data_IF_091704739149
#
_entry.id   IF_091704739149
#
_cell.length_a   1.000
_cell.length_b   1.000
_cell.length_c   1.000
_cell.angle_alpha   90.00
_cell.angle_beta   90.00
_cell.angle_gamma   90.00
#
_symmetry.space_group_name_H-M   'P 1'
#
loop_
_entity.id
_entity.type
_entity.pdbx_description
1 polymer ?
#
# COMPACT_ATOMS: atom_id res chain seq x y z
N UNK A 1 -6.49 0.22 -7.46
CA UNK A 1 -5.71 0.71 -9.07
C UNK A 1 -5.21 -0.17 -9.75
N UNK A 2 -5.31 -1.24 -9.40
CA UNK A 2 -4.73 -2.58 -10.38
C UNK A 2 -6.20 -2.44 -11.73
N UNK A 3 -7.12 -1.83 -11.20
CA UNK A 3 -8.21 -2.01 -12.92
C UNK A 3 -8.05 -0.53 -13.84
N UNK A 4 -7.60 0.77 -13.43
CA UNK A 4 -7.66 1.79 -13.94
C UNK A 4 -6.23 1.42 -15.07
N UNK A 5 -4.95 1.29 -14.40
CA UNK A 5 -3.93 0.69 -14.95
C UNK A 5 -4.43 -0.39 -16.26
N UNK A 6 -5.55 -1.46 -15.98
CA UNK A 6 -5.93 -2.45 -17.29
C UNK A 6 -6.41 -1.21 -17.87
N UNK A 7 -7.71 -0.43 -17.48
CA UNK A 7 -8.21 0.39 -18.35
C UNK A 7 -8.30 1.11 -19.79
N UNK A 8 -6.69 1.90 -18.78
CA UNK A 8 -6.90 3.09 -19.85
C UNK A 8 -6.66 2.87 -21.20
N UNK A 9 -5.80 1.58 -21.28
CA UNK A 9 -5.58 1.07 -23.03
C UNK A 9 -6.41 1.04 -23.98
N UNK A 10 -7.72 0.65 -23.02
CA UNK A 10 -8.98 0.34 -23.58
C UNK A 10 -9.79 1.49 -23.64
N UNK A 11 -9.64 2.49 -22.70
CA UNK A 11 -10.17 3.58 -23.30
C UNK A 11 -10.01 4.42 -24.22
N UNK A 12 -8.83 4.63 -24.33
CA UNK A 12 -7.93 5.44 -25.38
C UNK A 12 -8.31 4.85 -26.92
N UNK A 13 -8.56 3.37 -26.78
CA UNK A 13 -8.61 2.87 -28.06
C UNK A 13 -10.56 2.67 -28.25
N UNK A 14 -10.76 2.72 -27.27
CA UNK A 14 -12.73 2.76 -27.30
C UNK A 14 -12.86 4.35 -28.27
N UNK A 15 -14.12 3.44 -29.39
CA UNK A 15 -14.00 4.61 -30.83
C UNK A 15 -16.05 4.73 -30.25
N UNK A 16 -16.57 4.38 -29.28
CA UNK A 16 -18.23 4.55 -29.43
C UNK A 16 -18.15 4.48 -28.06
N UNK A 17 -19.24 5.22 -27.73
CA UNK A 17 -19.72 6.17 -27.14
C UNK A 17 -20.54 4.15 -26.00
N UNK A 18 -20.74 3.72 -26.17
CA UNK A 18 -21.35 2.18 -25.70
C UNK A 18 -20.29 1.48 -25.56
N UNK A 19 -19.17 1.91 -26.11
CA UNK A 19 -17.87 0.72 -25.33
C UNK A 19 -17.11 1.64 -24.28
N UNK A 20 -16.90 3.17 -24.37
CA UNK A 20 -16.62 3.90 -23.24
C UNK A 20 -17.41 4.12 -21.58
N UNK A 21 -18.87 3.72 -22.34
CA UNK A 21 -20.05 3.74 -21.07
C UNK A 21 -19.63 1.78 -20.36
N UNK A 22 -19.86 1.42 -21.44
CA UNK A 22 -19.30 -0.18 -20.58
C UNK A 22 -17.98 -0.29 -19.80
N UNK A 23 -16.66 0.47 -20.23
CA UNK A 23 -15.79 0.82 -19.51
C UNK A 23 -15.36 1.44 -18.13
N UNK A 24 -16.54 2.57 -18.16
CA UNK A 24 -17.00 3.12 -17.28
C UNK A 24 -17.65 2.67 -16.11
N UNK A 25 -18.40 1.54 -16.44
CA UNK A 25 -19.09 0.57 -15.32
C UNK A 25 -18.38 -0.17 -15.04
N UNK A 26 -17.50 -0.68 -15.58
CA UNK A 26 -16.64 -1.88 -14.82
C UNK A 26 -15.74 -0.98 -13.16
N UNK A 27 -15.62 0.11 -13.71
CA UNK A 27 -14.94 1.09 -12.68
C UNK A 27 -15.64 0.90 -11.03
N UNK A 28 -16.95 0.54 -11.39
CA UNK A 28 -17.72 0.23 -10.02
C UNK A 28 -17.73 -1.11 -9.70
N UNK A 29 -16.77 -1.96 -9.73
CA UNK A 29 -16.44 -3.36 -9.49
C UNK A 29 -15.36 -3.05 -8.08
N UNK A 30 -14.80 -2.33 -8.24
CA UNK A 30 -13.51 -1.50 -7.36
C UNK A 30 -13.70 -0.33 -6.78
N UNK A 31 -13.95 0.38 -5.76
CA UNK A 31 -14.13 1.31 -4.89
C UNK A 31 -13.45 2.41 -5.32
N UNK A 32 -11.93 2.15 -5.41
CA UNK A 32 -10.83 3.16 -5.81
C UNK A 32 -10.90 4.04 -6.91
N UNK A 33 -11.62 2.87 -7.72
CA UNK A 33 -11.39 3.32 -8.86
C UNK A 33 -13.08 4.15 -9.58
N UNK A 34 -14.38 4.00 -8.94
CA UNK A 34 -15.06 4.52 -9.10
C UNK A 34 -15.16 6.21 -9.37
N UNK A 35 -14.30 6.71 -9.22
CA UNK A 35 -13.96 8.29 -9.41
C UNK A 35 -13.69 8.21 -10.87
N UNK A 36 -13.01 7.23 -11.90
CA UNK A 36 -12.59 7.39 -12.61
C UNK A 36 -13.67 7.34 -14.02
N UNK A 37 -14.53 6.24 -13.57
CA UNK A 37 -15.49 6.15 -14.05
C UNK A 37 -16.49 7.49 -14.96
N UNK A 38 -16.06 8.53 -14.12
CA UNK A 38 -16.62 9.96 -14.48
C UNK A 38 -15.53 10.62 -15.42
N UNK A 39 -14.13 10.40 -15.31
CA UNK A 39 -13.14 11.00 -16.45
C UNK A 39 -13.74 10.20 -17.74
N UNK A 40 -13.87 8.69 -17.66
CA UNK A 40 -14.07 8.41 -18.74
C UNK A 40 -15.30 8.96 -19.59
N UNK A 41 -17.23 8.94 -18.82
CA UNK A 41 -17.93 9.75 -19.07
C UNK A 41 -17.83 11.11 -18.87
N UNK A 42 -17.21 11.97 -18.68
CA UNK A 42 -17.12 13.56 -18.96
C UNK A 42 -16.10 13.70 -19.91
N UNK A 43 -15.51 12.84 -20.68
CA UNK A 43 -14.48 13.09 -21.84
C UNK A 43 -15.02 13.33 -22.79
N UNK A 44 -13.87 14.10 -23.57
CA UNK A 44 -14.66 14.70 -25.70
C UNK A 44 -15.19 13.55 -26.34
N UNK A 45 -14.38 12.46 -26.10
CA UNK A 45 -14.79 11.60 -26.71
C UNK A 45 -16.20 10.84 -26.49
N UNK A 46 -16.54 10.72 -25.15
CA UNK A 46 -18.06 10.41 -24.92
C UNK A 46 -18.73 11.40 -25.21
N UNK A 47 -19.00 12.59 -24.77
CA UNK A 47 -19.91 13.70 -24.53
C UNK A 47 -19.92 14.25 -25.75
N UNK A 48 -18.94 14.46 -26.45
CA UNK A 48 -18.82 14.68 -28.29
C UNK A 48 -19.31 13.82 -29.05
N UNK A 49 -20.03 12.45 -28.80
CA UNK A 49 -20.21 11.56 -29.68
C UNK A 49 -21.67 11.23 -30.10
N UNK A 50 -21.97 11.38 -30.97
CA UNK A 50 -23.53 12.09 -31.75
C UNK A 50 -24.10 10.50 -30.71
N UNK A 51 -23.77 9.55 -30.14
CA UNK A 51 -25.16 8.19 -30.12
C UNK A 51 -24.91 8.14 -28.80
N UNK A 52 -24.13 9.25 -28.21
CA UNK A 52 -23.91 8.89 -26.75
C UNK A 52 -24.92 8.85 -25.78
N UNK A 53 -26.55 9.95 -26.40
CA UNK A 53 -27.71 9.85 -25.33
C UNK A 53 -28.40 8.55 -26.02
N UNK A 54 -28.33 8.39 -27.27
CA UNK A 54 -28.70 6.83 -27.95
C UNK A 54 -28.34 5.32 -27.03
N UNK A 55 -27.19 5.36 -26.59
CA UNK A 55 -26.35 4.59 -25.95
C UNK A 55 -26.92 4.38 -24.54
N UNK A 56 -26.97 5.58 -23.71
CA UNK A 56 -27.15 5.68 -22.35
C UNK A 56 -28.84 5.00 -22.60
N UNK A 57 -29.68 5.83 -23.04
CA UNK A 57 -31.13 5.44 -23.26
C UNK A 57 -31.33 3.67 -23.82
N UNK A 58 -30.79 3.64 -24.27
CA UNK A 58 -31.04 1.74 -24.93
C UNK A 58 -29.86 1.05 -23.58
N UNK A 59 -29.14 1.41 -22.58
CA UNK A 59 -29.25 0.83 -21.65
C UNK A 59 -29.44 0.80 -20.42
N UNK A 60 -30.57 2.06 -20.26
CA UNK A 60 -31.35 2.47 -19.18
C UNK A 60 -32.29 1.30 -19.90
N UNK A 61 -33.17 0.96 -20.51
CA UNK A 61 -33.72 -0.01 -20.58
C UNK A 61 -34.10 -1.56 -19.78
N UNK A 62 -32.49 -2.16 -20.12
CA UNK A 62 -31.73 -3.08 -19.58
C UNK A 62 -31.07 -3.30 -18.61
N UNK A 63 -31.00 -1.83 -17.86
CA UNK A 63 -30.57 -1.85 -16.33
C UNK A 63 -31.20 -2.62 -15.43
N UNK A 64 -30.00 -3.48 -14.40
CA UNK A 64 -30.58 -4.31 -13.49
C UNK A 64 -29.74 -4.08 -12.29
N UNK A 65 -28.75 -3.47 -12.31
CA UNK A 65 -27.61 -3.88 -11.13
C UNK A 65 -27.78 -2.28 -10.71
N UNK A 66 -27.43 -1.86 -9.54
CA UNK A 66 -26.97 -1.16 -8.71
C UNK A 66 -25.94 0.17 -10.11
N UNK A 67 -24.89 -0.44 -10.14
CA UNK A 67 -23.98 -0.02 -10.59
C UNK A 67 -24.22 0.03 -12.29
N UNK A 68 -25.50 -0.42 -12.84
CA UNK A 68 -25.84 0.27 -13.92
C UNK A 68 -26.79 1.54 -14.05
N UNK A 69 -27.37 1.87 -12.72
CA UNK A 69 -27.93 3.18 -12.53
C UNK A 69 -27.04 4.00 -12.32
N UNK A 70 -26.20 3.76 -11.08
CA UNK A 70 -25.09 4.80 -11.24
C UNK A 70 -24.09 5.31 -12.07
N UNK A 71 -23.66 4.73 -13.13
CA UNK A 71 -22.98 4.76 -14.35
C UNK A 71 -23.67 5.31 -15.42
N UNK A 72 -25.17 5.60 -15.49
CA UNK A 72 -26.06 5.82 -16.13
C UNK A 72 -26.14 7.41 -15.96
N UNK A 73 -26.24 8.04 -14.61
CA UNK A 73 -26.48 9.08 -13.76
C UNK A 73 -25.44 9.83 -13.78
N UNK A 74 -24.00 9.30 -14.16
CA UNK A 74 -22.81 10.14 -14.39
C UNK A 74 -23.24 10.82 -15.72
N UNK A 75 -23.59 9.27 -16.63
CA UNK A 75 -23.09 9.60 -18.21
C UNK A 75 -24.59 10.50 -18.44
N UNK A 76 -25.55 10.83 -17.90
CA UNK A 76 -26.68 12.00 -18.27
C UNK A 76 -26.39 13.23 -17.67
N UNK A 77 -25.63 12.80 -16.42
CA UNK A 77 -25.05 14.07 -15.73
C UNK A 77 -23.96 15.21 -16.45
N UNK A 78 -23.00 14.40 -17.55
CA UNK A 78 -22.05 14.45 -18.47
C UNK A 78 -22.72 15.42 -19.64
N UNK A 79 -23.83 14.44 -20.09
CA UNK A 79 -24.78 15.02 -21.22
C UNK A 79 -25.71 16.29 -21.08
N UNK A 80 -25.18 16.98 -19.37
CA UNK A 80 -26.09 17.63 -19.37
C UNK A 80 -27.87 17.51 -18.84
N UNK A 81 -28.27 16.21 -18.61
CA UNK A 81 -29.35 15.96 -18.09
C UNK A 81 -29.73 15.68 -16.67
N UNK A 82 -29.26 16.31 -15.80
CA UNK A 82 -29.33 16.26 -14.41
C UNK A 82 -30.38 15.79 -13.89
N UNK A 83 -32.17 15.47 -14.46
CA UNK A 83 -33.53 15.29 -14.21
C UNK A 83 -33.23 13.95 -13.95
N UNK A 84 -32.65 13.32 -15.33
CA UNK A 84 -32.35 12.19 -15.48
C UNK A 84 -31.05 11.38 -14.85
N UNK A 85 -30.08 12.00 -14.42
CA UNK A 85 -28.81 11.28 -13.76
C UNK A 85 -29.98 10.89 -12.05
N UNK A 86 -30.43 12.41 -11.40
CA UNK A 86 -31.23 11.67 -10.51
C UNK A 86 -32.41 10.75 -10.19
N UNK A 87 -33.05 10.86 -11.18
CA UNK A 87 -34.25 9.62 -11.94
C UNK A 87 -33.22 8.15 -11.73
N UNK A 88 -32.13 8.25 -12.27
CA UNK A 88 -31.09 6.84 -12.70
C UNK A 88 -30.42 6.60 -10.99
N UNK A 89 -30.36 7.79 -10.32
CA UNK A 89 -29.68 7.39 -8.88
C UNK A 89 -30.83 6.93 -7.84
N UNK A 90 -32.10 7.35 -8.05
CA UNK A 90 -33.40 7.01 -7.38
C UNK A 90 -33.27 5.48 -7.58
N UNK A 91 -33.40 5.00 -8.70
CA UNK A 91 -33.66 4.04 -9.10
C UNK A 91 -32.62 2.92 -8.50
N UNK A 92 -31.11 2.83 -8.97
CA UNK A 92 -30.10 2.81 -8.03
C UNK A 92 -30.26 2.35 -6.54
N UNK A 93 -30.26 3.27 -5.91
CA UNK A 93 -30.79 3.10 -4.43
C UNK A 93 -32.06 2.01 -4.30
N UNK A 94 -32.98 1.87 -4.82
CA UNK A 94 -34.24 1.36 -4.92
C UNK A 94 -33.11 -0.74 -4.75
N UNK A 95 -32.18 -0.35 -5.99
CA UNK A 95 -31.66 -1.92 -6.08
C UNK A 95 -30.67 -2.14 -5.00
N UNK A 96 -30.06 -1.13 -4.69
CA UNK A 96 -29.01 -1.07 -3.72
C UNK A 96 -29.08 -2.48 -2.41
N UNK A 97 -28.48 -3.56 -2.68
CA UNK A 97 -29.17 -4.70 -1.54
C UNK A 97 -27.56 -4.81 -0.47
N UNK A 98 -26.71 -4.24 -0.60
CA UNK A 98 -25.31 -4.52 0.24
C UNK A 98 -24.77 -3.41 0.51
N UNK A 99 -24.17 -3.18 1.53
CA UNK A 99 -22.83 -1.79 2.20
C UNK A 99 -22.21 -1.48 0.93
N UNK A 100 -21.96 -2.42 0.03
CA UNK A 100 -20.82 -1.78 -1.50
C UNK A 100 -21.81 -0.99 -2.51
N UNK A 101 -23.01 -1.96 -2.80
CA UNK A 101 -23.98 -1.27 -3.58
C UNK A 101 -24.45 0.59 -2.91
N UNK A 102 -24.93 0.62 -1.85
CA UNK A 102 -25.07 1.47 -0.96
C UNK A 102 -23.79 2.39 -1.42
N UNK A 103 -22.72 2.13 -1.10
CA UNK A 103 -21.82 3.05 -1.75
C UNK A 103 -21.23 3.67 -2.81
N UNK A 104 -21.51 3.04 -3.50
CA UNK A 104 -21.81 3.36 -5.10
C UNK A 104 -23.16 4.00 -5.66
N UNK A 105 -24.31 3.81 -5.04
CA UNK A 105 -24.96 5.33 -5.18
C UNK A 105 -24.57 6.37 -4.26
N UNK A 106 -24.02 6.41 -2.97
CA UNK A 106 -23.41 7.60 -2.30
C UNK A 106 -22.50 8.61 -3.35
N UNK A 107 -21.76 7.45 -3.80
CA UNK A 107 -20.46 8.74 -4.74
C UNK A 107 -21.04 8.59 -6.38
N UNK A 108 -22.21 7.88 -6.41
CA UNK A 108 -22.93 8.46 -7.85
C UNK A 108 -23.86 9.94 -7.31
N UNK A 109 -24.14 9.93 -6.39
CA UNK A 109 -24.77 11.39 -5.81
C UNK A 109 -23.62 12.66 -5.91
N UNK A 110 -22.55 11.97 -5.76
CA UNK A 110 -20.85 13.10 -5.67
C UNK A 110 -20.52 13.05 -7.39
N UNK A 111 -20.47 12.05 -7.92
CA UNK A 111 -20.33 12.04 -9.23
C UNK A 111 -20.75 12.91 -10.13
N UNK A 112 -21.78 12.66 -10.05
CA UNK A 112 -23.05 13.06 -11.23
C UNK A 112 -23.47 14.66 -10.98
N UNK A 113 -23.90 14.88 -9.56
CA UNK A 113 -24.51 15.85 -9.36
C UNK A 113 -23.99 16.77 -8.49
N UNK A 114 -22.42 16.33 -7.94
CA UNK A 114 -21.98 17.13 -7.08
C UNK A 114 -22.68 17.68 -5.87
N UNK A 115 -24.03 16.63 -5.37
CA UNK A 115 -23.93 16.82 -4.14
C UNK A 115 -23.62 16.13 -2.86
N UNK A 116 -22.73 16.56 -2.51
CA UNK A 116 -21.77 16.50 -1.12
C UNK A 116 -22.90 16.02 0.01
N UNK A 117 -23.63 16.57 0.26
CA UNK A 117 -24.31 16.49 1.49
C UNK A 117 -25.30 15.37 1.05
N UNK A 118 -25.90 14.71 -0.28
CA UNK A 118 -26.80 13.73 -0.21
C UNK A 118 -25.49 12.68 -0.07
N UNK A 119 -24.90 13.18 -0.81
CA UNK A 119 -23.52 11.70 -0.57
C UNK A 119 -23.00 11.27 0.12
N UNK A 120 -22.76 12.22 1.43
CA UNK A 120 -22.38 11.92 2.69
C UNK A 120 -23.76 11.06 3.51
N UNK A 121 -25.02 11.41 3.76
CA UNK A 121 -25.72 11.09 3.71
C UNK A 121 -25.82 9.97 3.54
N UNK A 122 -25.70 9.10 1.95
CA UNK A 122 -25.70 7.88 1.61
C UNK A 122 -24.39 7.23 2.13
N UNK A 123 -23.38 7.47 2.11
CA UNK A 123 -22.36 6.74 2.47
C UNK A 123 -22.37 6.76 4.23
N UNK A 124 -23.10 7.18 4.89
CA UNK A 124 -23.49 7.29 6.82
C UNK A 124 -24.32 6.02 7.19
N UNK A 125 -25.52 5.94 5.38
CA UNK A 125 -26.07 4.71 5.86
C UNK A 125 -25.31 3.50 5.00
N UNK A 126 -24.44 3.69 4.50
CA UNK A 126 -24.00 2.22 3.69
C UNK A 126 -22.68 1.97 4.82
N UNK A 127 -22.24 2.86 5.55
CA UNK A 127 -21.13 2.65 6.92
C UNK A 127 -22.00 1.74 7.61
N UNK A 128 -23.07 1.38 8.12
CA UNK A 128 -23.08 0.85 9.25
C UNK A 128 -23.62 -0.83 8.57
N UNK A 129 -23.47 -1.25 7.28
CA UNK A 129 -23.60 -2.23 6.61
C UNK A 129 -22.16 -2.72 6.15
N UNK A 130 -21.35 -1.83 5.66
CA UNK A 130 -20.52 -2.36 5.25
C UNK A 130 -19.08 -2.46 6.19
N UNK A 131 -18.93 -4.00 6.63
CA UNK A 131 -18.53 -4.77 7.67
C UNK A 131 -16.76 -5.55 7.08
N UNK A 132 -16.33 -5.30 5.45
CA UNK A 132 -15.17 -5.88 5.64
C UNK A 132 -14.20 -5.09 5.39
N UNK A 133 -12.60 -5.13 6.01
CA UNK A 133 -11.84 -4.58 5.84
C UNK A 133 -11.65 -3.27 4.70
N UNK A 134 -11.58 -4.54 3.39
CA UNK A 134 -11.13 -4.00 2.29
C UNK A 134 -12.37 -2.65 1.71
N UNK A 135 -13.47 -2.86 2.04
CA UNK A 135 -14.55 -1.98 1.69
C UNK A 135 -14.32 -1.16 2.61
N UNK A 136 -14.10 -0.66 3.73
CA UNK A 136 -14.03 0.00 4.81
C UNK A 136 -12.76 1.40 3.87
N UNK A 137 -11.68 0.59 3.62
CA UNK A 137 -10.46 1.24 3.15
C UNK A 137 -11.26 2.09 1.51
N UNK A 138 -11.85 1.01 1.01
CA UNK A 138 -12.78 1.91 -0.21
C UNK A 138 -13.45 3.00 0.00
N UNK A 139 -14.22 2.67 0.84
CA UNK A 139 -14.96 3.83 1.70
C UNK A 139 -14.50 4.79 1.99
N UNK A 140 -13.02 4.52 2.60
CA UNK A 140 -12.43 5.88 3.17
C UNK A 140 -12.21 6.87 1.87
N UNK A 141 -11.38 5.61 0.77
CA UNK A 141 -10.58 6.56 -0.02
C UNK A 141 -11.18 7.45 -0.91
N UNK A 142 -13.07 6.99 -1.12
CA UNK A 142 -13.99 7.94 -1.23
C UNK A 142 -14.44 9.13 -0.49
N UNK A 143 -14.42 8.89 0.56
CA UNK A 143 -14.99 10.03 1.60
C UNK A 143 -13.94 10.71 2.04
N UNK A 144 -12.66 10.31 1.70
CA UNK A 144 -11.56 11.72 1.35
C UNK A 144 -11.71 12.21 0.37
N UNK A 145 -12.28 12.49 -1.05
CA UNK A 145 -12.09 13.08 -2.06
C UNK A 145 -13.75 14.08 -1.54
N UNK A 146 -14.72 13.61 -0.78
CA UNK A 146 -15.83 14.48 -0.34
C UNK A 146 -15.49 15.63 0.64
N UNK A 147 -13.75 15.29 1.02
CA UNK A 147 -13.41 16.37 2.13
C UNK A 147 -14.36 16.45 3.28
N UNK A 148 -15.21 15.62 3.90
CA UNK A 148 -16.14 15.38 5.06
C UNK A 148 -15.27 14.82 5.77
N UNK A 149 -14.79 15.91 6.56
CA UNK A 149 -13.79 15.31 7.74
C UNK A 149 -14.54 14.47 8.85
N UNK A 150 -15.46 14.68 9.06
CA UNK A 150 -16.67 13.90 9.84
C UNK A 150 -17.14 12.65 9.67
N UNK A 151 -17.12 12.34 8.23
CA UNK A 151 -17.73 10.94 7.91
C UNK A 151 -16.35 10.16 7.33
N UNK A 152 -15.09 10.56 7.51
CA UNK A 152 -14.11 10.15 6.75
C UNK A 152 -13.05 9.52 8.71
N UNK A 153 -13.60 10.06 9.62
CA UNK A 153 -13.15 9.87 10.86
C UNK A 153 -14.68 8.81 11.35
N UNK A 154 -15.00 9.07 11.26
CA UNK A 154 -16.55 7.18 11.68
C UNK A 154 -15.80 6.06 10.55
N UNK A 155 -15.43 6.14 9.18
CA UNK A 155 -14.61 5.31 8.47
C UNK A 155 -13.44 4.69 8.93
N UNK A 156 -12.58 5.62 9.68
CA UNK A 156 -11.38 5.74 10.04
C UNK A 156 -11.23 4.56 11.28
N UNK A 157 -12.34 5.27 12.12
CA UNK A 157 -12.15 4.68 13.51
C UNK A 157 -12.96 2.97 13.34
N UNK A 158 -13.79 3.16 12.50
CA UNK A 158 -14.04 1.32 12.18
C UNK A 158 -13.55 0.41 11.70
N UNK A 159 -12.41 1.22 10.83
CA UNK A 159 -11.31 0.40 10.65
C UNK A 159 -10.33 0.26 11.41
N UNK A 160 -10.28 0.76 12.18
CA UNK A 160 -8.94 1.08 13.73
C UNK A 160 -9.38 0.05 14.27
N UNK A 161 -10.60 0.14 14.37
CA UNK A 161 -11.30 -0.99 15.64
C UNK A 161 -11.20 -2.53 14.92
N UNK A 162 -11.14 -2.98 13.87
CA UNK A 162 -10.95 -3.82 13.31
C UNK A 162 -9.05 -4.59 13.22
N UNK A 163 -8.25 -2.92 13.32
CA UNK A 163 -6.86 -3.65 13.12
C UNK A 163 -6.35 -4.62 14.40
N UNK A 164 -5.86 -5.89 14.03
CA UNK A 164 -5.36 -7.06 14.51
C UNK A 164 -3.81 -7.29 14.64
N UNK A 165 -2.92 -6.16 13.46
CA UNK A 165 -1.80 -6.23 13.42
C UNK A 165 -0.71 -5.37 13.44
N UNK A 166 0.36 -4.50 13.65
CA UNK A 166 1.01 -3.46 12.84
C UNK A 166 1.03 -3.39 11.56
N UNK A 167 0.60 -3.94 10.54
CA UNK A 167 0.26 -3.71 9.33
C UNK A 167 -0.69 -3.08 8.80
N UNK A 168 -1.81 -3.76 10.17
CA UNK A 168 -3.18 -2.49 9.63
C UNK A 168 -2.89 -1.26 10.22
N UNK A 169 -2.08 -0.93 11.29
CA UNK A 169 -1.68 0.64 11.78
C UNK A 169 -1.42 1.19 10.82
N UNK A 170 0.14 0.72 10.40
CA UNK A 170 0.46 1.36 9.50
C UNK A 170 0.07 1.54 7.99
N UNK A 171 -0.92 0.80 7.41
CA UNK A 171 -1.81 1.11 6.58
C UNK A 171 -2.65 1.92 7.16
N UNK A 172 -3.71 2.30 7.68
CA UNK A 172 -4.27 3.04 8.67
C UNK A 172 -3.93 4.67 8.96
N UNK A 173 -2.51 4.60 8.70
CA UNK A 173 -1.98 5.57 9.11
C UNK A 173 -1.23 6.42 7.88
N UNK A 174 -1.10 5.50 6.84
CA UNK A 174 -0.80 6.04 5.20
C UNK A 174 -2.34 6.74 4.64
N UNK A 175 -3.20 6.33 5.00
CA UNK A 175 -4.43 6.32 4.79
C UNK A 175 -4.49 7.51 5.22
N UNK A 176 -4.92 8.25 6.58
CA UNK A 176 -5.07 9.25 6.92
C UNK A 176 -4.41 10.55 6.94
N UNK A 177 -2.88 10.07 6.79
CA UNK A 177 -1.83 11.46 6.09
C UNK A 177 -2.56 11.54 4.65
N UNK A 178 -2.92 10.49 3.91
CA UNK A 178 -3.60 11.07 2.29
C UNK A 178 -4.50 11.70 2.38
N UNK A 179 -5.51 11.33 3.49
CA UNK A 179 -6.63 12.29 3.88
C UNK A 179 -6.43 13.86 4.30
N UNK A 180 -5.31 14.15 4.55
CA UNK A 180 -4.86 15.72 5.44
C UNK A 180 -5.14 15.20 6.75
N UNK A 181 -4.87 14.06 7.77
CA UNK A 181 -5.03 14.46 9.23
C UNK A 181 -3.48 13.20 9.49
N UNK A 182 -2.50 14.35 9.56
CA UNK A 182 -1.16 14.27 9.67
C UNK A 182 -1.28 13.65 10.53
N UNK A 183 -1.68 14.50 12.26
CA UNK A 183 -2.00 14.46 13.44
C UNK A 183 -2.52 12.87 14.03
N UNK A 184 -3.55 12.50 13.11
CA UNK A 184 -3.97 11.46 14.23
C UNK A 184 -3.49 9.89 13.10
N UNK A 185 -2.55 10.32 11.69
CA UNK A 185 -1.96 9.40 10.93
C UNK A 185 -0.39 9.10 12.59
N UNK A 186 -0.18 9.68 12.84
CA UNK A 186 1.30 9.76 13.72
C UNK A 186 0.39 9.20 15.31
N UNK A 187 -0.72 9.29 15.43
CA UNK A 187 -1.19 8.86 16.82
C UNK A 187 -1.40 7.44 16.38
N UNK A 188 -1.79 7.35 15.33
CA UNK A 188 -2.04 5.58 14.88
C UNK A 188 -1.20 4.71 14.78
N UNK A 189 0.20 5.27 14.38
CA UNK A 189 1.35 4.11 14.72
C UNK A 189 1.96 4.54 15.93
N UNK A 190 1.75 5.28 16.54
CA UNK A 190 2.48 5.30 18.03
C UNK A 190 1.58 4.32 18.89
N UNK A 191 0.08 4.10 18.44
CA UNK A 191 -0.53 2.87 19.00
C UNK A 191 -0.23 1.65 18.66
N UNK A 192 0.36 1.80 16.93
CA UNK A 192 0.50 0.77 16.97
C UNK A 192 1.80 -0.02 17.36
N UNK A 193 2.61 0.59 17.60
CA UNK A 193 4.31 0.68 18.29
C UNK A 193 3.99 0.40 19.52
N UNK A 194 3.12 0.72 20.53
CA UNK A 194 2.71 0.84 21.57
C UNK A 194 1.96 -0.77 21.62
N UNK A 195 0.91 -1.33 20.69
CA UNK A 195 0.54 -2.39 21.05
C UNK A 195 1.37 -3.84 20.54
N UNK A 196 2.24 -3.82 19.62
CA UNK A 196 3.16 -4.49 19.01
C UNK A 196 4.64 -3.84 18.90
N UNK A 197 5.90 -4.84 19.69
CA UNK A 197 6.58 -4.38 19.76
C UNK A 197 7.60 -5.60 18.87
N UNK A 198 6.92 -6.44 18.38
CA UNK A 198 8.37 -7.28 17.71
C UNK A 198 9.38 -6.28 16.64
N UNK A 199 10.60 -6.74 16.70
CA UNK A 199 11.37 -5.78 15.50
C UNK A 199 10.70 -6.00 14.52
N UNK A 200 10.15 -6.66 13.59
CA UNK A 200 9.30 -7.43 12.43
C UNK A 200 8.06 -5.67 12.19
N UNK A 201 7.38 -5.77 13.48
CA UNK A 201 6.50 -4.82 13.81
C UNK A 201 6.65 -3.19 13.46
N UNK A 202 8.05 -3.20 14.29
CA UNK A 202 8.20 -2.08 14.54
C UNK A 202 8.93 -1.25 13.30
N UNK A 203 9.77 -2.39 12.23
CA UNK A 203 10.10 -1.67 10.97
C UNK A 203 8.46 -1.66 10.51
N UNK A 204 7.47 -2.26 9.88
CA UNK A 204 6.44 -1.91 9.46
C UNK A 204 5.68 -0.47 10.01
N UNK A 205 5.68 -0.30 11.02
CA UNK A 205 5.00 0.81 11.68
C UNK A 205 6.78 2.41 10.96
N UNK A 206 7.81 2.19 11.36
CA UNK A 206 8.76 3.24 11.29
C UNK A 206 8.39 3.65 9.61
N UNK A 207 8.79 2.28 8.97
CA UNK A 207 8.69 2.63 7.41
C UNK A 207 7.39 3.70 7.15
N UNK A 208 6.09 3.43 7.73
CA UNK A 208 4.93 4.22 7.55
C UNK A 208 5.18 5.68 8.12
N UNK A 209 5.89 5.55 8.96
CA UNK A 209 6.39 7.11 9.86
C UNK A 209 7.00 7.36 9.42
N UNK A 210 7.96 6.97 8.83
CA UNK A 210 9.10 7.89 7.40
C UNK A 210 8.12 8.43 6.31
N UNK A 211 7.35 7.97 6.09
CA UNK A 211 6.49 8.24 4.84
C UNK A 211 5.54 9.62 4.85
N UNK A 212 5.64 9.55 6.72
CA UNK A 212 4.40 10.62 7.12
C UNK A 212 5.12 11.80 7.89
N UNK A 213 6.24 11.58 8.57
CA UNK A 213 6.77 12.15 9.63
C UNK A 213 8.44 11.60 9.70
N UNK A 214 9.28 12.12 8.55
CA UNK A 214 10.29 11.31 8.58
C UNK A 214 11.35 11.62 9.57
N UNK A 215 10.73 12.99 10.95
CA UNK A 215 11.89 12.91 11.90
C UNK A 215 11.69 12.04 12.70
N UNK A 216 10.02 11.52 13.00
CA UNK A 216 9.96 10.74 14.43
C UNK A 216 9.97 9.50 14.24
N UNK A 217 10.08 8.95 12.55
CA UNK A 217 10.72 7.62 12.07
C UNK A 217 11.72 6.92 12.88
N UNK A 218 13.03 7.48 13.23
CA UNK A 218 14.25 7.65 13.53
C UNK A 218 13.66 6.58 15.28
N UNK A 219 13.08 6.96 16.07
CA UNK A 219 13.08 7.07 17.55
C UNK A 219 12.34 5.17 17.45
N UNK A 220 11.69 4.89 16.13
CA UNK A 220 10.87 3.53 16.12
C UNK A 220 12.06 2.85 15.33
N UNK A 221 12.67 3.59 14.48
CA UNK A 221 14.14 2.23 14.65
C UNK A 221 14.78 1.90 15.35
N UNK A 222 15.25 2.55 16.37
CA UNK A 222 15.92 2.45 17.71
C UNK A 222 15.59 1.52 18.38
N UNK A 223 13.72 1.81 18.46
CA UNK A 223 13.11 0.49 19.19
C UNK A 223 13.44 -1.01 18.56
N UNK A 224 12.83 -1.13 17.49
CA UNK A 224 13.34 -1.91 16.79
C UNK A 224 14.59 -2.64 16.87
N UNK A 225 15.60 -1.85 16.74
CA UNK A 225 17.12 -2.05 17.71
C UNK A 225 17.32 -2.51 18.50
N UNK A 226 16.62 -2.29 19.17
CA UNK A 226 16.29 -2.58 20.80
C UNK A 226 15.86 -3.73 20.96
N UNK A 227 14.84 -3.89 20.45
CA UNK A 227 13.77 -5.05 20.51
C UNK A 227 14.57 -6.12 19.77
N UNK A 228 15.54 -5.94 18.86
CA UNK A 228 15.60 -7.03 18.51
C UNK A 228 17.25 -8.01 18.68
N UNK A 229 17.30 -9.60 19.69
CA UNK A 229 18.22 -9.38 20.44
C UNK A 229 18.95 -10.75 19.69
N UNK A 230 18.70 -11.04 18.63
CA UNK A 230 19.31 -11.95 17.80
C UNK A 230 19.61 -11.65 16.57
N UNK A 231 20.64 -12.35 15.81
CA UNK A 231 20.90 -12.52 14.64
C UNK A 231 20.06 -11.96 13.36
N UNK A 232 19.06 -13.09 13.64
CA UNK A 232 17.93 -13.38 12.47
C UNK A 232 17.07 -11.76 12.30
N UNK A 233 17.05 -11.14 13.86
CA UNK A 233 16.21 -10.06 13.70
C UNK A 233 16.77 -9.19 14.03
N UNK A 234 18.11 -9.04 14.23
CA UNK A 234 18.80 -8.04 13.74
C UNK A 234 18.99 -7.51 11.69
N UNK A 235 18.94 -8.85 11.09
CA UNK A 235 18.69 -8.97 9.91
C UNK A 235 17.68 -8.28 8.51
N UNK A 236 16.41 -8.65 9.73
CA UNK A 236 15.26 -8.11 9.51
C UNK A 236 15.07 -6.56 9.58
N UNK A 237 15.56 -5.62 10.82
CA UNK A 237 16.04 -4.60 10.59
C UNK A 237 17.06 -4.03 9.97
N UNK A 238 18.05 -4.96 9.15
CA UNK A 238 19.14 -4.56 8.49
C UNK A 238 18.02 -3.93 7.37
N UNK A 239 17.71 -5.07 6.43
CA UNK A 239 16.68 -4.97 5.40
C UNK A 239 16.14 -4.21 5.56
N UNK A 240 15.26 -3.31 6.05
CA UNK A 240 13.97 -2.03 6.56
C UNK A 240 15.27 -1.11 6.34
N UNK A 241 16.46 -0.86 7.34
CA UNK A 241 17.49 0.14 7.22
C UNK A 241 17.86 0.84 5.76
N UNK A 242 17.49 0.17 4.65
CA UNK A 242 17.76 0.74 3.20
C UNK A 242 17.93 1.92 3.00
N UNK A 243 18.55 2.53 2.71
CA UNK A 243 18.07 4.15 2.68
C UNK A 243 19.10 4.89 3.61
N UNK A 244 19.41 4.46 4.88
CA UNK A 244 19.78 5.36 5.67
C UNK A 244 21.68 4.86 6.72
N UNK A 245 22.27 5.03 5.91
CA UNK A 245 23.60 4.71 6.12
C UNK A 245 24.11 4.42 7.46
N UNK A 246 23.28 5.57 8.68
CA UNK A 246 24.00 5.64 9.71
C UNK A 246 23.63 4.73 10.58
N UNK A 247 21.90 4.99 10.38
CA UNK A 247 21.22 3.38 11.17
C UNK A 247 22.25 1.78 10.71
N UNK A 248 22.36 1.68 9.29
CA UNK A 248 22.52 0.94 8.85
C UNK A 248 24.08 0.37 9.47
N UNK A 249 25.17 1.24 10.03
CA UNK A 249 26.15 0.99 10.05
C UNK A 249 26.04 0.28 11.60
N UNK A 250 24.90 0.97 12.25
CA UNK A 250 24.76 0.25 13.44
C UNK A 250 23.97 -0.54 13.89
N UNK A 251 23.27 -0.28 12.99
CA UNK A 251 22.68 -2.32 13.07
C UNK A 251 23.80 -3.76 12.71
N UNK A 252 24.27 -3.33 11.70
CA UNK A 252 25.61 -3.95 11.36
C UNK A 252 26.45 -4.46 12.44
N UNK A 253 27.19 -3.63 13.38
CA UNK A 253 28.34 -3.26 14.27
C UNK A 253 27.20 -4.23 15.62
N UNK A 254 26.21 -4.10 15.57
CA UNK A 254 25.47 -4.99 16.79
C UNK A 254 25.02 -6.33 16.02
N UNK A 255 24.91 -6.77 14.86
CA UNK A 255 24.37 -7.61 14.43
C UNK A 255 25.79 -8.84 14.43
N UNK A 256 27.08 -8.01 13.90
CA UNK A 256 28.57 -8.48 13.88
C UNK A 256 29.01 -8.55 15.23
N UNK A 257 28.26 -8.00 16.50
CA UNK A 257 28.74 -8.54 17.48
C UNK A 257 27.95 -9.99 18.38
N UNK A 258 26.20 -10.24 18.01
CA UNK A 258 25.84 -11.22 18.31
C UNK A 258 26.19 -12.61 17.30
N UNK A 259 26.77 -12.11 16.12
CA UNK A 259 27.07 -13.11 15.20
C UNK A 259 28.05 -13.80 16.02
N UNK A 260 27.58 -15.37 15.85
CA UNK A 260 28.56 -16.24 16.82
C UNK A 260 29.07 -17.69 15.53
N UNK A 261 28.34 -17.93 14.23
CA UNK A 261 28.21 -18.91 13.27
C UNK A 261 28.92 -18.46 12.35
N UNK A 262 29.70 -19.65 12.07
CA UNK A 262 30.76 -18.91 10.48
C UNK A 262 29.88 -18.25 9.16
N UNK A 263 28.88 -19.11 9.04
CA UNK A 263 27.20 -18.53 8.23
C UNK A 263 26.86 -17.22 8.70
N UNK A 264 26.62 -17.00 9.61
CA UNK A 264 25.95 -15.25 10.03
C UNK A 264 27.13 -14.31 9.44
N UNK A 265 28.26 -14.39 9.89
CA UNK A 265 29.63 -14.17 9.61
C UNK A 265 29.94 -13.73 8.47
N UNK A 266 29.85 -14.64 7.37
CA UNK A 266 29.75 -14.47 6.01
C UNK A 266 28.76 -14.00 5.84
N UNK A 267 27.33 -13.93 5.67
CA UNK A 267 26.27 -12.84 5.56
C UNK A 267 26.76 -11.73 5.55
N UNK A 268 27.06 -11.16 6.51
CA UNK A 268 27.72 -9.67 7.28
C UNK A 268 28.90 -9.34 6.74
N UNK A 269 29.33 -10.31 6.17
CA UNK A 269 30.65 -9.86 4.99
C UNK A 269 30.32 -9.52 3.80
N UNK A 270 29.06 -10.45 3.35
CA UNK A 270 28.60 -9.74 1.78
C UNK A 270 27.50 -8.60 1.85
N UNK A 271 26.92 -8.26 3.38
CA UNK A 271 26.55 -6.77 3.65
C UNK A 271 27.47 -5.76 3.64
N UNK A 272 28.42 -5.79 3.96
CA UNK A 272 29.54 -4.90 4.13
C UNK A 272 30.16 -4.88 2.57
N UNK A 273 30.52 -5.95 1.96
CA UNK A 273 31.03 -5.71 0.12
C UNK A 273 30.08 -4.91 -0.45
N UNK A 274 28.35 -5.42 -0.41
CA UNK A 274 27.56 -4.46 -0.92
C UNK A 274 27.45 -2.85 -0.52
N UNK A 275 27.92 -2.55 0.43
CA UNK A 275 28.44 -1.20 1.27
C UNK A 275 29.50 -0.56 0.85
N UNK A 276 30.79 -1.51 0.01
CA UNK A 276 31.93 -1.27 -0.20
C UNK A 276 32.69 -0.68 0.98
N UNK A 277 32.72 -1.29 1.88
CA UNK A 277 33.30 -1.43 3.44
C UNK A 277 34.13 -2.55 3.35
N UNK A 278 35.54 -2.34 3.02
CA UNK A 278 36.75 -3.24 2.82
C UNK A 278 37.41 -3.98 3.91
N UNK A 279 37.01 -2.90 5.14
CA UNK A 279 37.69 -3.30 6.79
C UNK A 279 36.35 -4.22 7.17
N UNK A 280 34.97 -4.00 7.26
CA UNK A 280 33.58 -4.53 7.52
C UNK A 280 33.75 -5.99 7.37
N UNK A 281 34.37 -6.17 5.51
CA UNK A 281 34.34 -7.21 5.07
C UNK A 281 35.76 -8.38 5.84
N UNK A 282 36.63 -7.54 6.04
CA UNK A 282 38.12 -8.10 6.42
C UNK A 282 37.35 -9.03 7.83
N UNK A 283 37.21 -7.89 8.55
CA UNK A 283 37.00 -8.23 10.11
C UNK A 283 35.71 -9.38 10.31
N UNK A 284 35.04 -9.76 9.43
CA UNK A 284 33.98 -10.71 9.27
C UNK A 284 34.53 -11.92 8.65
N UNK A 285 34.96 -12.41 7.93
CA UNK A 285 35.84 -12.89 7.30
C UNK A 285 36.97 -13.47 8.61
N UNK A 286 37.53 -12.71 9.14
CA UNK A 286 38.44 -12.98 10.32
C UNK A 286 37.83 -14.00 11.13
N UNK A 287 36.82 -13.55 11.96
CA UNK A 287 35.74 -14.22 12.63
C UNK A 287 35.37 -15.48 12.14
N UNK A 288 34.86 -15.33 11.00
CA UNK A 288 34.15 -16.74 10.41
C UNK A 288 35.63 -17.90 10.19
N UNK A 289 36.68 -17.44 9.93
CA UNK A 289 37.87 -18.09 9.81
C UNK A 289 37.67 -18.86 11.44
N UNK A 290 37.70 -17.90 12.01
CA UNK A 290 37.83 -18.35 13.71
C UNK A 290 36.50 -19.11 14.32
N UNK A 291 35.34 -18.93 14.00
CA UNK A 291 34.61 -19.63 13.95
C UNK A 291 34.20 -21.07 13.56
N UNK A 292 35.00 -21.44 12.01
CA UNK A 292 34.80 -22.89 11.44
C UNK A 292 34.82 -23.81 12.85
N UNK A 293 33.72 -24.45 12.66
CA UNK A 293 33.55 -26.27 13.26
C UNK A 293 34.07 -27.40 12.67
N UNK A 294 34.07 -27.04 11.25
CA UNK A 294 34.25 -28.12 10.74
C UNK A 294 34.54 -27.96 9.09
N UNK A 295 34.63 -29.16 8.38
CA UNK A 295 35.08 -28.49 6.54
C UNK A 295 34.54 -28.08 5.68
N UNK A 296 32.71 -28.45 5.72
CA UNK A 296 32.07 -27.88 5.42
C UNK A 296 31.70 -26.42 5.17
N UNK A 297 31.96 -25.99 6.80
CA UNK A 297 32.13 -24.65 7.02
C UNK A 297 33.17 -24.24 6.54
N UNK A 298 34.41 -24.37 6.65
CA UNK A 298 35.68 -23.72 5.88
C UNK A 298 35.76 -23.73 4.81
N UNK A 299 35.16 -24.66 3.87
CA UNK A 299 34.83 -24.55 2.36
C UNK A 299 33.91 -23.58 2.03
N UNK A 300 33.05 -23.04 2.86
CA UNK A 300 31.87 -21.53 2.56
C UNK A 300 32.74 -20.73 2.94
N UNK A 301 33.82 -20.96 4.10
CA UNK A 301 34.64 -19.48 4.14
C UNK A 301 35.51 -19.21 2.97
N UNK A 302 35.98 -20.25 2.39
CA UNK A 302 37.03 -19.98 1.15
C UNK A 302 36.26 -19.61 -0.06
N UNK A 303 34.64 -20.13 -0.07
CA UNK A 303 34.20 -19.79 -0.81
C UNK A 303 33.49 -17.84 -0.86
N UNK A 304 33.41 -17.47 0.24
CA UNK A 304 33.00 -16.11 0.71
C UNK A 304 34.62 -15.33 0.24
N UNK A 305 35.52 -16.01 0.61
CA UNK A 305 36.82 -15.09 0.52
C UNK A 305 37.45 -14.90 -0.77
N UNK A 306 37.42 -16.61 -1.81
CA UNK A 306 36.94 -16.11 -3.05
C UNK A 306 36.01 -14.15 -3.79
N UNK A 307 35.04 -14.78 -3.32
CA UNK A 307 34.12 -14.28 -3.51
C UNK A 307 33.95 -12.32 -3.62
N UNK A 308 33.96 -12.37 -1.85
CA UNK A 308 34.23 -10.37 -1.33
C UNK A 308 35.73 -10.22 -0.91
N UNK A 309 36.68 -10.98 -1.08
CA UNK A 309 38.04 -10.72 -0.67
C UNK A 309 39.35 -10.83 -1.42
N UNK A 310 38.83 -11.51 -2.87
CA UNK A 310 39.58 -11.65 -3.87
C UNK A 310 40.86 -11.13 -3.86
N UNK A 311 40.85 -10.20 -3.94
CA UNK A 311 42.39 -8.86 -4.17
C UNK A 311 43.51 -9.85 -3.00
N UNK A 312 43.14 -10.18 -1.88
CA UNK A 312 43.56 -10.52 -0.41
C UNK A 312 44.62 -12.49 -0.96
N UNK A 313 45.47 -12.04 -1.90
CA UNK A 313 46.30 -13.37 -2.14
C UNK A 313 46.13 -14.34 -1.10
N UNK A 314 47.66 -13.69 -0.27
CA UNK A 314 47.89 -14.32 0.90
C UNK A 314 46.51 -14.70 2.15
N UNK A 315 45.72 -14.50 2.32
CA UNK A 315 44.11 -14.97 3.32
C UNK A 315 44.10 -16.27 1.86
N UNK A 316 43.41 -15.72 0.39
CA UNK A 316 43.49 -17.29 0.22
C UNK A 316 43.91 -18.26 -0.38
N UNK A 317 44.67 -18.06 -0.52
CA UNK A 317 46.23 -19.45 0.01
C UNK A 317 46.36 -20.17 0.89
N UNK A 318 46.12 -19.47 2.25
CA UNK A 318 45.82 -19.87 3.58
C UNK A 318 44.80 -20.83 3.63
N UNK A 319 43.50 -19.70 3.60
CA UNK A 319 42.17 -20.71 3.67
C UNK A 319 41.93 -21.82 2.78
N UNK A 320 42.72 -22.00 1.94
CA UNK A 320 42.44 -23.14 0.56
C UNK A 320 43.29 -24.36 1.60
N UNK A 321 44.49 -23.56 1.74
CA UNK A 321 45.61 -24.71 2.85
C UNK A 321 44.60 -25.47 3.64
N UNK A 322 43.99 -24.77 4.46
CA UNK A 322 43.11 -25.62 5.07
C UNK A 322 41.82 -26.23 5.23
N UNK A 323 40.91 -26.00 4.06
CA UNK A 323 39.79 -26.38 3.26
C UNK A 323 40.53 -27.79 2.60
N UNK A 324 41.46 -27.84 2.31
CA UNK A 324 41.85 -29.77 1.53
C UNK A 324 41.80 -30.70 2.91
#
# INVERSE_FOLDING_TARGET
>A
MANRTTLEPKVAAAAKAADLFALARECFDEPADMAYAKDILTSAAFTGAADAKAALDKVAGDAMFTKDFVTLAIGYAALGDAGKAKEMLGQGADFAMDGGEKVSVGMGQWLALADAPAAAKALTGALKEVSATEELYGLAGVVAELNDATLFGLVTDKIKAKAGRAGDFARLARMLAKGGDQARAVETINEGAAKYGSPADLIALSGAMNEIDPAAAGALYDKALESAKDFTALMQVLAAAAGNAEFTRTVLAKAGAVATVSGELIELAGVYANLNDATGVTDMLDKAEESVANLAEMRKVVEAVEKFAAADAPRLERVKEIGR
#
